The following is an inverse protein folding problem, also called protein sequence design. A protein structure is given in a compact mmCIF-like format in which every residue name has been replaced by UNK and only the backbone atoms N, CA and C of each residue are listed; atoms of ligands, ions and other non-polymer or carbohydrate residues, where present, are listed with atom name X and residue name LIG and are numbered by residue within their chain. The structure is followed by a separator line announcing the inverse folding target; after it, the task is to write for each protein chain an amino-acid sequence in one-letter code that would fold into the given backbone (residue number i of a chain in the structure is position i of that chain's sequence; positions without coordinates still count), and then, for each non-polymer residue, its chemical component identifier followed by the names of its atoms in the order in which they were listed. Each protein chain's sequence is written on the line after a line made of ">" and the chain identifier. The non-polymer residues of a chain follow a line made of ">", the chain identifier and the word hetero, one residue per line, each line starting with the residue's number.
data_IF_339752871283
#
_entry.id   IF_339752871283
#
_cell.length_a   1.000
_cell.length_b   1.000
_cell.length_c   1.000
_cell.angle_alpha   90.00
_cell.angle_beta   90.00
_cell.angle_gamma   90.00
#
_symmetry.space_group_name_H-M   'P 1'
#
loop_
_entity.id
_entity.type
_entity.pdbx_description
1 polymer ?
#
# COMPACT_ATOMS: atom_id res chain seq x y z
N UNK A 1 1.55 3.92 -24.67
CA UNK A 1 3.08 4.05 -24.54
C UNK A 1 3.21 5.38 -23.91
N UNK A 2 1.99 6.13 -23.21
CA UNK A 2 1.96 7.39 -22.00
C UNK A 2 2.63 7.17 -20.96
N UNK A 3 1.86 6.00 -20.60
CA UNK A 3 2.05 5.55 -18.79
C UNK A 3 3.34 5.36 -18.42
N UNK A 4 4.15 4.45 -19.66
CA UNK A 4 5.16 3.88 -19.57
C UNK A 4 6.34 4.75 -19.33
N UNK A 5 6.15 6.30 -20.21
CA UNK A 5 7.12 7.37 -19.91
C UNK A 5 7.02 7.87 -18.77
N UNK A 6 5.97 8.11 -18.13
CA UNK A 6 5.82 8.80 -16.87
C UNK A 6 6.55 8.00 -15.96
N UNK A 7 6.56 6.92 -15.79
CA UNK A 7 7.00 5.88 -14.75
C UNK A 7 8.31 5.89 -14.91
N UNK A 8 8.78 6.28 -16.03
CA UNK A 8 10.31 6.32 -16.21
C UNK A 8 10.65 7.44 -15.88
N UNK A 9 9.83 8.65 -16.32
CA UNK A 9 10.09 9.86 -15.75
C UNK A 9 9.96 10.81 -14.25
N UNK A 10 9.43 9.79 -13.61
CA UNK A 10 8.78 9.66 -12.04
C UNK A 10 10.27 9.14 -11.66
N UNK A 11 10.79 7.84 -11.99
CA UNK A 11 12.40 7.21 -11.65
C UNK A 11 13.23 7.96 -11.89
N UNK A 12 13.29 8.93 -13.00
CA UNK A 12 14.43 9.66 -13.92
C UNK A 12 14.65 10.57 -12.78
N UNK A 13 13.55 11.55 -12.53
CA UNK A 13 13.39 12.63 -12.09
C UNK A 13 13.56 12.17 -10.43
N UNK A 14 13.45 11.72 -9.54
CA UNK A 14 13.83 10.80 -8.25
C UNK A 14 15.20 10.38 -8.24
N UNK A 15 16.02 10.10 -9.38
CA UNK A 15 17.23 9.74 -10.27
C UNK A 15 17.79 10.65 -10.12
N UNK A 16 17.54 12.12 -11.00
CA UNK A 16 18.32 13.26 -11.10
C UNK A 16 17.89 14.03 -9.80
N UNK A 17 17.06 14.38 -8.84
CA UNK A 17 17.38 14.91 -7.57
C UNK A 17 18.32 13.91 -6.42
N UNK A 18 18.48 12.97 -6.47
CA UNK A 18 19.45 11.99 -6.03
C UNK A 18 20.85 12.41 -6.30
N UNK A 19 20.64 12.41 -7.65
CA UNK A 19 22.20 12.48 -8.09
C UNK A 19 22.37 13.97 -8.35
N UNK A 20 23.02 15.19 -7.31
CA UNK A 20 23.87 16.14 -7.82
C UNK A 20 24.87 15.58 -7.70
N UNK A 21 25.40 15.03 -8.77
CA UNK A 21 26.26 14.54 -9.16
C UNK A 21 26.40 14.93 -10.99
N UNK A 22 28.23 15.77 -10.76
CA UNK A 22 28.75 16.37 -12.25
C UNK A 22 28.82 15.60 -13.29
N UNK A 23 28.20 14.68 -13.31
CA UNK A 23 29.13 13.26 -14.11
C UNK A 23 28.09 12.32 -15.08
N UNK A 24 27.09 13.25 -15.55
CA UNK A 24 25.84 12.70 -16.29
C UNK A 24 26.75 11.76 -18.00
N UNK A 25 28.05 11.94 -18.04
CA UNK A 25 28.59 11.99 -18.99
C UNK A 25 29.43 10.60 -19.06
N UNK A 26 29.67 10.00 -17.48
CA UNK A 26 30.33 8.46 -17.06
C UNK A 26 28.82 7.66 -16.84
N UNK A 27 28.02 8.11 -16.68
CA UNK A 27 26.76 7.37 -16.97
C UNK A 27 25.99 7.03 -18.02
N UNK A 28 26.17 8.08 -19.12
CA UNK A 28 25.93 7.28 -20.17
C UNK A 28 26.35 6.76 -20.81
N UNK A 29 27.81 6.28 -20.85
CA UNK A 29 29.05 5.77 -21.32
C UNK A 29 28.50 4.34 -21.01
N UNK A 30 28.56 4.13 -19.47
CA UNK A 30 28.37 2.89 -18.85
C UNK A 30 26.78 1.89 -19.52
N UNK A 31 25.46 2.89 -19.48
CA UNK A 31 24.61 2.38 -20.21
C UNK A 31 24.46 2.07 -21.58
N UNK A 32 24.92 3.05 -22.49
CA UNK A 32 25.18 2.73 -23.58
C UNK A 32 25.97 1.74 -24.57
N UNK A 33 27.47 1.59 -23.71
CA UNK A 33 28.29 0.33 -23.78
C UNK A 33 27.91 -0.79 -24.47
N UNK A 34 26.35 -0.98 -24.04
CA UNK A 34 25.75 -2.88 -24.86
C UNK A 34 25.32 -2.88 -25.72
N UNK A 35 25.95 -2.82 -26.92
CA UNK A 35 24.94 -3.21 -28.62
C UNK A 35 24.70 -2.49 -28.99
N UNK A 36 24.05 -1.02 -28.80
CA UNK A 36 23.63 -0.08 -29.66
C UNK A 36 24.71 0.70 -30.57
N UNK A 37 25.85 0.52 -30.22
CA UNK A 37 27.11 1.59 -30.76
C UNK A 37 26.96 1.34 -32.18
N UNK A 38 26.27 0.69 -32.95
CA UNK A 38 26.83 0.50 -34.91
C UNK A 38 25.73 0.87 -35.47
N UNK A 39 24.69 1.62 -35.24
CA UNK A 39 23.34 2.54 -35.82
C UNK A 39 23.36 3.95 -36.40
N UNK A 40 24.56 4.57 -35.57
CA UNK A 40 24.16 5.86 -35.83
C UNK A 40 25.64 6.40 -36.54
N UNK A 41 25.79 5.98 -37.13
CA UNK A 41 27.72 6.81 -37.72
C UNK A 41 27.11 6.55 -39.33
N UNK A 42 26.25 7.29 -40.04
CA UNK A 42 26.26 8.04 -41.64
C UNK A 42 25.09 8.60 -41.58
N UNK A 43 25.15 9.62 -41.20
CA UNK A 43 24.34 11.08 -42.47
C UNK A 43 25.05 12.74 -41.93
N UNK A 44 25.18 12.90 -42.81
CA UNK A 44 26.26 14.43 -42.72
C UNK A 44 25.43 15.32 -42.82
N UNK A 45 25.72 16.48 -42.23
CA UNK A 45 26.30 18.06 -42.02
C UNK A 45 25.65 18.75 -43.09
N UNK A 46 25.02 20.08 -43.44
CA UNK A 46 25.69 21.23 -42.40
C UNK A 46 24.41 22.39 -42.25
N UNK A 47 24.77 23.07 -41.04
CA UNK A 47 23.73 24.33 -40.93
C UNK A 47 24.31 25.19 -40.07
N UNK A 48 25.38 26.18 -40.67
CA UNK A 48 26.01 27.55 -40.22
C UNK A 48 24.84 28.34 -39.85
N UNK A 49 24.88 28.81 -38.35
CA UNK A 49 24.18 30.03 -37.34
C UNK A 49 25.72 30.93 -36.61
N UNK A 50 25.75 31.70 -37.17
CA UNK A 50 26.22 33.37 -36.05
C UNK A 50 25.82 33.29 -35.07
N UNK A 51 26.59 33.40 -33.62
CA UNK A 51 26.27 34.11 -32.63
C UNK A 51 27.19 35.22 -32.36
N UNK A 52 26.59 36.49 -32.80
CA UNK A 52 27.19 37.98 -31.97
C UNK A 52 27.48 37.83 -30.35
N UNK A 53 28.08 38.28 -29.86
CA UNK A 53 28.55 38.50 -28.44
C UNK A 53 28.52 40.08 -28.83
N UNK A 54 27.53 40.72 -27.84
CA UNK A 54 27.62 41.88 -27.56
C UNK A 54 27.83 41.66 -25.65
N UNK A 55 29.20 42.10 -25.29
CA UNK A 55 29.36 42.23 -23.88
C UNK A 55 29.06 44.19 -23.22
N UNK A 56 27.88 43.94 -22.73
CA UNK A 56 27.76 45.33 -21.88
C UNK A 56 28.31 44.77 -20.28
N UNK A 57 29.39 45.03 -20.34
CA UNK A 57 29.66 45.58 -18.77
C UNK A 57 28.70 46.52 -17.72
N UNK A 58 27.99 46.16 -16.54
CA UNK A 58 27.64 46.73 -15.59
C UNK A 58 27.75 45.80 -14.16
N UNK A 59 28.67 46.73 -13.83
CA UNK A 59 29.34 46.79 -11.90
C UNK A 59 27.92 47.13 -11.39
N UNK A 60 27.42 45.51 -11.09
CA UNK A 60 26.36 45.60 -9.65
C UNK A 60 27.24 45.51 -8.34
N UNK A 61 26.58 46.80 -7.71
CA UNK A 61 26.71 46.77 -6.03
C UNK A 61 25.87 45.65 -5.19
N UNK A 62 26.41 44.81 -4.47
CA UNK A 62 24.99 43.83 -3.77
C UNK A 62 24.31 45.28 -2.65
N UNK A 63 23.30 45.53 -3.79
CA UNK A 63 22.12 46.04 -2.94
C UNK A 63 21.58 44.90 -1.57
N UNK A 64 21.61 44.68 -0.56
CA UNK A 64 20.82 44.05 0.44
C UNK A 64 19.29 43.98 -0.04
N UNK A 65 18.83 43.24 -1.07
CA UNK A 65 17.09 42.74 -1.07
C UNK A 65 16.56 41.94 0.10
N UNK A 66 16.08 43.24 1.04
CA UNK A 66 15.12 43.58 1.81
C UNK A 66 14.13 42.06 1.58
N UNK A 67 13.76 41.21 2.65
CA UNK A 67 13.72 39.67 2.42
C UNK A 67 11.57 39.99 1.53
N UNK A 68 12.05 40.20 0.36
CA UNK A 68 10.11 39.97 -0.13
C UNK A 68 9.79 38.67 0.11
N UNK A 69 8.65 38.39 1.11
CA UNK A 69 7.86 37.46 1.22
C UNK A 69 7.70 36.21 0.29
N UNK A 70 8.22 35.64 -0.14
CA UNK A 70 7.59 34.62 -1.85
C UNK A 70 6.60 33.90 -1.45
N UNK A 71 5.64 34.72 -1.99
CA UNK A 71 4.03 34.47 -1.59
C UNK A 71 4.23 33.12 -2.60
N UNK A 72 4.05 31.76 -1.85
CA UNK A 72 3.24 30.75 -2.23
C UNK A 72 2.38 30.64 -3.10
N UNK A 73 2.48 30.54 -4.64
CA UNK A 73 1.51 30.14 -5.45
C UNK A 73 0.70 29.36 -4.98
N UNK A 74 -0.58 29.58 -4.93
CA UNK A 74 -1.93 28.82 -4.87
C UNK A 74 -1.99 27.50 -5.05
N UNK A 75 -0.92 27.53 -6.21
CA UNK A 75 -1.39 26.44 -7.47
C UNK A 75 -0.88 24.72 -6.36
N UNK A 76 -1.31 23.89 -6.32
CA UNK A 76 -0.60 22.76 -6.12
C UNK A 76 -0.83 21.65 -7.20
N UNK A 77 0.41 21.47 -7.45
CA UNK A 77 0.23 20.84 -8.18
C UNK A 77 0.62 18.65 -7.76
N UNK A 78 -0.64 18.37 -7.88
CA UNK A 78 -1.09 16.73 -7.91
C UNK A 78 0.02 16.07 -8.43
N UNK A 79 0.85 14.96 -7.89
CA UNK A 79 1.74 14.02 -8.74
C UNK A 79 0.11 12.60 -9.20
N UNK A 80 0.41 12.32 -10.28
CA UNK A 80 -0.85 11.20 -10.63
C UNK A 80 -0.71 10.05 -9.77
N UNK A 81 -1.82 9.32 -9.50
CA UNK A 81 -1.88 8.17 -8.71
C UNK A 81 -2.30 7.72 -9.71
N UNK A 82 -2.02 6.10 -10.08
CA UNK A 82 -2.00 4.97 -10.83
C UNK A 82 -3.22 4.22 -10.61
N UNK A 83 -3.51 3.74 -9.16
CA UNK A 83 -4.39 3.03 -8.76
C UNK A 83 -5.45 3.16 -7.58
N UNK A 84 -5.17 4.09 -6.54
CA UNK A 84 -5.86 4.70 -5.34
C UNK A 84 -6.22 5.61 -5.71
N UNK A 85 -7.54 5.66 -5.57
CA UNK A 85 -8.38 6.78 -4.84
C UNK A 85 -8.32 7.28 -3.74
N UNK A 86 -7.73 6.87 -3.04
CA UNK A 86 -7.96 7.05 -1.34
C UNK A 86 -6.95 8.15 -0.53
N UNK A 87 -5.65 8.35 -1.95
CA UNK A 87 -4.72 9.14 -1.10
C UNK A 87 -4.03 10.10 -2.45
N UNK A 88 -3.72 11.20 -2.21
CA UNK A 88 -3.27 11.50 -3.24
C UNK A 88 -2.24 12.72 -2.49
N UNK A 89 -1.01 12.84 -3.21
CA UNK A 89 0.55 13.32 -3.18
C UNK A 89 0.38 14.55 -4.01
N UNK A 90 0.80 15.91 -3.74
CA UNK A 90 1.45 17.29 -4.33
C UNK A 90 2.38 18.08 -3.18
N UNK A 91 2.96 18.95 -4.39
CA UNK A 91 3.70 20.03 -3.97
C UNK A 91 3.51 21.42 -3.80
N UNK A 92 3.74 22.35 -3.33
CA UNK A 92 3.68 23.97 -2.47
C UNK A 92 4.30 24.03 -2.15
N UNK A 93 5.09 25.19 -2.66
CA UNK A 93 6.39 26.16 -2.04
C UNK A 93 7.45 24.69 -1.38
N UNK A 94 7.58 24.08 -2.03
CA UNK A 94 8.65 23.20 -1.82
C UNK A 94 8.35 22.00 -0.61
N UNK A 95 7.13 21.85 -0.29
CA UNK A 95 6.80 21.11 0.60
C UNK A 95 5.92 20.09 0.06
N UNK A 96 6.08 18.77 0.86
CA UNK A 96 4.68 18.11 0.28
C UNK A 96 3.44 18.43 0.82
N UNK A 97 2.26 17.78 -0.03
CA UNK A 97 1.13 17.73 0.53
C UNK A 97 -0.12 15.98 0.29
N UNK A 98 -0.22 16.34 1.30
CA UNK A 98 -1.17 14.80 1.36
C UNK A 98 -2.58 14.83 1.38
N UNK A 99 -3.76 14.16 0.83
CA UNK A 99 -4.57 14.53 1.07
C UNK A 99 -5.07 12.89 1.33
N UNK A 100 -5.81 12.29 2.24
CA UNK A 100 -6.51 10.80 2.24
C UNK A 100 -7.83 10.96 2.41
N UNK A 101 -8.46 10.72 2.13
CA UNK A 101 -10.12 9.87 2.00
C UNK A 101 -9.75 8.72 2.52
N UNK A 102 -10.98 8.80 3.68
CA UNK A 102 -11.39 7.50 4.13
C UNK A 102 -13.22 7.60 4.76
N UNK A 103 -13.85 6.59 4.06
CA UNK A 103 -14.71 6.07 4.51
C UNK A 103 -15.10 5.52 5.97
N UNK A 104 -15.88 6.45 6.45
CA UNK A 104 -16.31 5.56 8.02
C UNK A 104 -17.89 5.84 8.38
N UNK A 105 -17.75 4.75 8.60
CA UNK A 105 -19.26 4.58 8.70
C UNK A 105 -20.23 5.34 7.20
N UNK A 106 -20.83 6.15 7.61
CA UNK A 106 -21.30 6.58 6.44
C UNK A 106 -21.21 8.05 6.16
N UNK A 107 -19.99 8.71 6.37
CA UNK A 107 -19.56 9.74 6.06
C UNK A 107 -18.17 9.48 5.21
N UNK A 108 -17.75 10.28 4.40
CA UNK A 108 -16.46 11.01 3.57
C UNK A 108 -15.41 11.62 4.26
N UNK A 109 -14.74 11.05 5.07
CA UNK A 109 -13.40 12.16 5.30
C UNK A 109 -12.40 12.33 5.10
N UNK A 110 -12.31 13.67 4.63
CA UNK A 110 -10.92 13.82 4.07
C UNK A 110 -10.02 14.55 4.91
N UNK A 111 -9.00 14.12 4.88
CA UNK A 111 -7.66 14.68 5.65
C UNK A 111 -6.45 15.37 5.06
N UNK A 112 -6.06 16.20 5.19
CA UNK A 112 -4.99 17.20 4.56
C UNK A 112 -3.90 17.29 5.31
N UNK A 113 -2.90 17.33 4.97
CA UNK A 113 -1.37 17.04 6.05
C UNK A 113 -0.17 17.40 4.80
N UNK A 114 0.25 18.70 5.57
CA UNK A 114 1.76 19.49 5.14
C UNK A 114 2.81 18.36 5.31
N UNK A 115 3.75 17.44 4.30
CA UNK A 115 5.17 17.41 4.71
C UNK A 115 6.05 18.19 4.62
N UNK A 116 6.57 18.83 6.03
CA UNK A 116 7.25 20.00 5.90
C UNK A 116 8.86 19.30 6.44
N UNK A 117 9.95 20.15 5.66
CA UNK A 117 11.42 19.73 6.54
C UNK A 117 11.11 20.63 7.80
N UNK A 118 12.25 20.44 8.63
CA UNK A 118 13.01 21.06 10.24
C UNK A 118 13.03 22.85 9.49
N UNK A 119 13.67 23.19 8.74
CA UNK A 119 13.42 24.57 8.34
C UNK A 119 12.20 25.66 8.29
N UNK A 120 11.48 25.31 7.39
CA UNK A 120 9.90 25.04 6.98
C UNK A 120 9.20 25.30 8.33
N UNK A 121 9.19 23.96 9.33
CA UNK A 121 8.60 24.00 10.47
C UNK A 121 8.89 25.13 11.54
N UNK A 122 10.62 25.50 11.66
CA UNK A 122 10.75 26.74 12.33
C UNK A 122 10.43 27.75 12.15
N UNK A 123 9.81 28.31 11.13
CA UNK A 123 9.22 29.48 10.26
C UNK A 123 7.40 29.11 10.78
N UNK A 124 6.55 29.76 11.79
CA UNK A 124 5.53 29.80 11.90
C UNK A 124 4.32 30.54 10.84
N UNK A 125 5.30 31.61 10.30
CA UNK A 125 5.06 32.76 9.53
C UNK A 125 4.67 31.55 7.94
N UNK A 126 5.69 30.93 7.90
CA UNK A 126 5.61 29.74 6.38
C UNK A 126 4.43 28.84 6.35
N UNK A 127 4.30 28.38 8.14
CA UNK A 127 3.39 27.37 8.09
C UNK A 127 1.85 28.06 7.95
N UNK A 128 1.73 29.69 8.51
CA UNK A 128 0.35 29.94 8.44
C UNK A 128 0.32 30.33 6.86
N UNK A 129 1.25 30.67 6.13
CA UNK A 129 0.59 31.37 5.01
C UNK A 129 0.48 29.84 4.09
N UNK A 130 1.14 29.05 4.24
CA UNK A 130 0.91 27.36 3.21
C UNK A 130 -0.58 26.99 3.69
N UNK A 131 -0.78 27.04 5.06
CA UNK A 131 -1.85 26.48 5.90
C UNK A 131 -3.52 27.72 5.55
N UNK A 132 -2.97 28.71 5.35
CA UNK A 132 -4.41 29.50 5.37
C UNK A 132 -5.38 29.62 4.05
N UNK A 133 -4.36 28.73 2.89
CA UNK A 133 -4.85 29.03 1.51
C UNK A 133 -6.19 28.31 2.02
N UNK A 134 -7.27 27.88 1.03
CA UNK A 134 -8.71 27.35 1.37
C UNK A 134 -8.82 25.87 0.92
N UNK A 135 -8.17 25.45 0.65
CA UNK A 135 -7.75 23.76 0.48
C UNK A 135 -6.73 23.54 1.49
N UNK A 136 -6.00 24.16 2.03
CA UNK A 136 -5.42 23.71 3.34
C UNK A 136 -5.44 24.14 4.56
N UNK A 137 -6.51 25.23 4.94
CA UNK A 137 -7.27 25.57 6.04
C UNK A 137 -7.48 24.20 6.98
N UNK A 138 -6.81 24.30 7.98
CA UNK A 138 -6.93 22.97 9.23
C UNK A 138 -5.86 21.84 8.73
N UNK A 139 -4.74 21.88 7.85
CA UNK A 139 -4.34 20.70 7.32
C UNK A 139 -3.05 20.03 8.82
N UNK A 140 -2.94 19.39 8.75
CA UNK A 140 -1.81 18.99 10.10
C UNK A 140 -0.60 18.73 9.61
N UNK A 141 0.43 19.65 10.18
CA UNK A 141 1.70 19.87 9.31
C UNK A 141 2.45 18.77 10.37
N UNK A 142 3.51 17.62 9.65
CA UNK A 142 4.14 16.77 9.68
C UNK A 142 5.81 17.18 9.69
N UNK A 143 6.10 17.16 10.41
CA UNK A 143 8.08 17.15 10.29
C UNK A 143 8.59 15.91 10.00
N UNK A 144 9.15 15.98 8.48
CA UNK A 144 9.89 14.66 7.79
C UNK A 144 11.08 14.95 7.55
N UNK A 145 11.94 14.03 7.57
CA UNK A 145 11.62 12.29 7.73
C UNK A 145 10.98 12.56 9.40
N UNK A 146 9.90 11.67 9.71
CA UNK A 146 9.30 10.97 10.64
C UNK A 146 10.70 10.73 11.35
N UNK A 147 11.23 10.59 13.05
CA UNK A 147 11.89 9.78 13.33
C UNK A 147 11.39 9.05 14.54
N UNK A 148 10.50 9.59 15.02
CA UNK A 148 9.59 8.73 15.99
C UNK A 148 8.19 8.40 15.87
N UNK A 149 7.88 7.17 15.57
CA UNK A 149 6.14 6.79 14.90
C UNK A 149 5.65 5.93 16.12
N UNK A 150 4.32 6.50 16.41
CA UNK A 150 3.58 5.01 17.09
C UNK A 150 2.73 4.92 16.13
N UNK A 151 2.51 3.22 15.96
CA UNK A 151 2.10 2.92 15.15
C UNK A 151 1.25 1.83 15.18
N UNK A 152 -0.29 1.68 14.68
CA UNK A 152 -1.71 1.51 15.52
C UNK A 152 -2.12 0.38 14.65
N UNK A 153 -1.47 0.01 13.55
CA UNK A 153 -2.07 -1.42 12.39
C UNK A 153 -1.02 -2.21 12.04
N UNK A 154 -1.54 -3.41 11.44
CA UNK A 154 -0.18 -4.16 10.98
C UNK A 154 -0.09 -3.83 9.96
N UNK A 155 -0.79 -3.21 8.78
CA UNK A 155 -0.73 -2.40 6.99
C UNK A 155 0.44 -1.76 7.12
N UNK A 156 0.58 -0.50 8.64
CA UNK A 156 1.01 0.22 8.42
C UNK A 156 3.00 -0.31 8.84
N UNK A 157 2.92 -1.36 9.91
CA UNK A 157 4.26 -1.98 10.11
C UNK A 157 4.65 -2.51 8.84
N UNK A 158 3.95 -3.43 8.08
CA UNK A 158 4.49 -3.97 6.84
C UNK A 158 4.57 -3.13 5.40
N UNK A 159 4.28 -2.20 5.23
CA UNK A 159 5.21 -0.86 4.72
C UNK A 159 6.83 -0.43 5.03
N UNK A 160 6.38 -0.14 6.63
CA UNK A 160 7.43 0.49 7.60
C UNK A 160 8.52 -0.50 7.46
N UNK A 161 8.66 -2.06 7.57
CA UNK A 161 9.30 -2.93 7.90
C UNK A 161 9.97 -3.39 5.97
N UNK A 162 8.91 -3.03 4.95
CA UNK A 162 9.50 -3.10 3.44
C UNK A 162 10.70 -2.50 3.33
N UNK A 163 10.42 -0.83 4.10
CA UNK A 163 11.25 -0.46 3.80
C UNK A 163 12.75 0.18 4.29
N UNK A 164 12.76 -0.99 5.13
CA UNK A 164 13.63 -1.25 6.41
C UNK A 164 13.88 0.39 7.68
N UNK A 165 12.68 0.95 7.82
CA UNK A 165 12.73 2.18 8.83
C UNK A 165 11.79 1.58 10.19
N UNK A 166 12.19 0.46 10.57
CA UNK A 166 11.05 -0.09 11.49
C UNK A 166 11.81 0.60 13.05
N UNK A 167 13.29 1.12 12.84
CA UNK A 167 13.81 1.77 13.84
C UNK A 167 13.26 3.07 14.31
N UNK A 168 12.07 3.70 13.30
CA UNK A 168 11.62 4.80 13.72
C UNK A 168 10.30 4.35 14.70
N UNK A 169 9.79 2.70 14.73
CA UNK A 169 8.85 2.47 15.69
C UNK A 169 9.79 2.55 17.01
N UNK A 170 8.22 3.43 17.71
CA UNK A 170 8.95 3.44 19.34
C UNK A 170 7.44 3.34 20.11
N UNK A 171 6.51 3.48 19.58
CA UNK A 171 5.13 2.56 19.67
C UNK A 171 4.47 1.43 19.00
N UNK A 172 3.60 0.70 19.60
CA UNK A 172 2.79 -0.23 18.47
C UNK A 172 1.79 -0.32 19.39
N UNK A 173 0.45 -1.11 18.89
CA UNK A 173 -0.66 -1.41 19.16
C UNK A 173 -0.26 -2.57 20.19
N UNK A 174 -1.42 -3.72 19.63
CA UNK A 174 -1.22 -4.97 20.45
C UNK A 174 -0.05 -6.12 19.79
N UNK A 175 1.00 -5.85 20.64
CA UNK A 175 2.18 -6.59 20.32
C UNK A 175 2.14 -8.46 20.00
N UNK A 176 1.05 -8.68 20.23
CA UNK A 176 0.77 -10.08 20.20
C UNK A 176 0.43 -10.42 18.85
N UNK A 177 0.03 -9.45 17.90
CA UNK A 177 -0.62 -9.44 16.29
C UNK A 177 0.30 -9.19 16.04
N UNK A 178 1.88 -9.08 15.92
CA UNK A 178 2.98 -8.63 15.24
C UNK A 178 3.27 -10.19 14.56
N UNK A 179 3.54 -10.27 13.56
CA UNK A 179 4.05 -11.34 12.99
C UNK A 179 5.84 -11.35 12.38
N UNK A 180 6.32 -10.42 12.54
CA UNK A 180 7.63 -9.91 12.02
C UNK A 180 8.75 -10.83 13.52
N UNK A 181 9.40 -11.47 13.24
CA UNK A 181 9.85 -11.94 14.88
C UNK A 181 10.82 -11.22 15.21
N UNK A 182 11.37 -10.43 14.56
CA UNK A 182 12.50 -9.08 14.94
C UNK A 182 11.50 -8.18 15.64
N UNK A 183 10.83 -7.67 14.95
CA UNK A 183 9.98 -6.74 15.92
C UNK A 183 9.15 -7.23 16.92
N UNK A 184 8.62 -8.22 16.72
CA UNK A 184 7.90 -8.92 17.85
C UNK A 184 8.65 -8.78 19.41
N UNK A 185 9.79 -9.36 19.11
CA UNK A 185 11.42 -9.71 19.54
C UNK A 185 11.59 -8.20 20.56
N UNK A 186 11.72 -6.87 19.79
CA UNK A 186 11.72 -5.90 20.38
C UNK A 186 10.63 -4.97 21.37
N UNK A 187 9.33 -5.62 20.84
CA UNK A 187 8.35 -5.27 21.89
C UNK A 187 8.54 -6.00 22.80
N UNK A 188 8.84 -7.40 23.16
CA UNK A 188 8.53 -8.55 24.28
C UNK A 188 9.86 -8.01 24.93
N UNK A 189 10.94 -7.36 24.48
CA UNK A 189 12.06 -6.79 25.19
C UNK A 189 11.68 -4.86 25.86
N UNK A 190 10.28 -4.23 25.68
CA UNK A 190 10.56 -3.33 25.94
C UNK A 190 11.22 -2.07 25.36
N UNK A 191 11.71 -2.07 23.79
CA UNK A 191 12.92 -1.59 23.21
C UNK A 191 11.66 -0.80 22.38
N UNK A 192 10.18 -1.28 22.37
CA UNK A 192 8.95 -0.69 21.57
C UNK A 192 8.05 -0.61 22.84
N UNK A 193 7.69 0.13 23.00
CA UNK A 193 6.28 0.22 24.06
C UNK A 193 4.78 -0.34 22.87
N UNK A 194 4.26 -1.20 24.13
CA UNK A 194 2.76 -1.31 23.80
C UNK A 194 2.05 -0.60 23.91
N UNK A 195 0.93 0.18 23.29
CA UNK A 195 0.33 1.17 23.85
C UNK A 195 -1.30 1.09 24.09
N UNK A 196 -1.33 0.18 23.67
CA UNK A 196 -2.42 -1.04 23.46
C UNK A 196 -2.81 -0.68 22.27
N UNK A 197 -4.67 -1.03 22.05
CA UNK A 197 -5.19 -1.29 20.61
C UNK A 197 -6.67 -0.92 20.93
N UNK A 198 -7.25 0.03 19.64
CA UNK A 198 -8.62 0.24 19.83
C UNK A 198 -9.19 1.02 21.24
N UNK A 199 -10.55 0.74 21.64
CA UNK A 199 -10.72 1.96 23.10
C UNK A 199 -10.12 1.44 24.04
N UNK A 200 -9.07 0.92 24.01
CA UNK A 200 -7.89 0.12 25.23
C UNK A 200 -6.72 1.37 24.78
N UNK A 201 -6.10 1.75 23.75
CA UNK A 201 -4.92 2.79 23.71
C UNK A 201 -4.84 3.65 24.86
N UNK A 202 -3.81 3.30 25.52
CA UNK A 202 -3.15 4.43 26.39
C UNK A 202 -2.54 6.16 26.37
N UNK A 203 -3.63 6.65 26.26
CA UNK A 203 -3.26 7.84 25.47
C UNK A 203 -1.99 8.77 26.82
N UNK A 204 -1.91 8.10 27.98
CA UNK A 204 -0.34 8.59 29.35
C UNK A 204 0.88 7.94 28.29
N UNK A 205 0.91 6.32 28.00
CA UNK A 205 1.37 6.02 26.99
C UNK A 205 2.33 6.40 25.83
N UNK A 206 1.45 6.99 24.76
CA UNK A 206 1.48 7.11 24.04
C UNK A 206 2.34 8.69 23.74
N UNK A 207 1.60 9.76 24.68
CA UNK A 207 2.29 10.79 25.19
C UNK A 207 3.89 11.11 25.61
N UNK A 208 4.29 9.77 26.66
CA UNK A 208 5.28 9.33 27.37
C UNK A 208 6.20 8.90 26.22
N UNK A 209 5.99 8.70 24.80
CA UNK A 209 7.11 8.32 24.09
C UNK A 209 7.25 9.20 23.29
N UNK A 210 6.78 10.85 23.04
CA UNK A 210 6.72 11.96 22.54
C UNK A 210 7.00 11.46 20.93
N UNK A 211 5.78 11.14 20.28
CA UNK A 211 6.29 10.94 18.88
C UNK A 211 6.36 11.54 17.97
N UNK A 212 6.62 11.66 17.18
CA UNK A 212 6.82 12.76 15.80
C UNK A 212 5.62 12.52 14.91
N UNK A 213 4.70 11.55 14.88
CA UNK A 213 3.67 10.85 14.53
C UNK A 213 3.15 9.78 15.17
N UNK A 214 1.51 9.85 15.38
CA UNK A 214 0.51 8.86 15.25
C UNK A 214 0.20 8.65 14.62
N UNK A 215 0.18 7.24 14.02
CA UNK A 215 -0.32 6.57 12.61
C UNK A 215 -1.53 5.40 12.90
N UNK A 216 -3.41 5.98 12.62
CA UNK A 216 -4.13 5.23 13.05
C UNK A 216 -5.06 4.72 11.55
N UNK A 217 -5.91 4.11 11.82
CA UNK A 217 -7.36 4.47 11.25
C UNK A 217 -8.49 4.34 11.83
N UNK A 218 -9.52 4.54 10.85
CA UNK A 218 -10.84 4.12 11.86
C UNK A 218 -11.98 3.49 10.67
N UNK A 219 -12.86 2.87 11.19
CA UNK A 219 -13.84 2.04 10.44
C UNK A 219 -15.13 2.90 10.90
N UNK A 220 -15.32 3.55 11.49
CA UNK A 220 -16.98 4.35 11.78
C UNK A 220 -17.26 3.78 13.11
N UNK A 221 -16.95 2.41 14.08
CA UNK A 221 -17.27 1.75 14.50
C UNK A 221 -17.17 2.66 16.54
N UNK A 222 -17.49 1.67 17.42
CA UNK A 222 -17.20 2.43 18.82
C UNK A 222 -15.68 2.32 19.12
N UNK A 223 -14.77 1.37 18.29
CA UNK A 223 -13.34 0.92 18.95
C UNK A 223 -12.40 2.13 18.22
N UNK A 224 -13.27 3.11 17.39
CA UNK A 224 -12.14 3.97 16.66
C UNK A 224 -11.45 5.12 17.66
N UNK A 225 -10.21 4.79 18.04
CA UNK A 225 -9.17 6.03 18.47
C UNK A 225 -9.32 7.37 18.46
N UNK A 226 -9.53 7.55 17.13
CA UNK A 226 -9.64 8.89 16.39
C UNK A 226 -9.35 10.36 17.13
N UNK A 227 -10.37 9.93 17.48
CA UNK A 227 -10.85 11.02 18.30
C UNK A 227 -10.27 11.31 19.51
N UNK A 228 -10.22 10.82 19.99
CA UNK A 228 -9.32 10.34 21.70
C UNK A 228 -7.51 10.34 21.52
N UNK A 229 -7.20 10.01 20.50
CA UNK A 229 -5.80 10.32 20.14
C UNK A 229 -5.66 11.83 19.32
N UNK A 230 -6.62 12.61 18.69
CA UNK A 230 -6.50 13.82 18.21
C UNK A 230 -6.80 14.60 19.66
N UNK A 231 -7.01 14.38 20.83
CA UNK A 231 -6.88 15.42 22.02
C UNK A 231 -5.60 15.82 22.08
N UNK A 232 -4.36 14.25 22.13
CA UNK A 232 -2.94 15.39 22.49
C UNK A 232 -2.49 15.95 21.64
N UNK A 233 -2.38 16.98 20.94
CA UNK A 233 -1.90 17.75 20.10
C UNK A 233 -0.62 17.04 19.27
N UNK A 234 -0.21 16.03 19.10
CA UNK A 234 0.63 15.02 18.65
C UNK A 234 -0.01 15.51 17.00
N UNK A 235 0.99 15.42 16.05
CA UNK A 235 0.24 15.40 14.69
C UNK A 235 -0.25 13.41 14.25
N UNK A 236 -1.44 13.47 14.12
CA UNK A 236 -2.35 12.07 14.22
C UNK A 236 -2.54 12.19 12.55
N UNK A 237 -2.40 11.01 12.14
CA UNK A 237 -2.47 10.70 10.42
C UNK A 237 -3.69 9.07 10.29
N UNK A 238 -4.27 9.64 10.12
CA UNK A 238 -5.81 8.39 9.58
C UNK A 238 -5.17 7.54 8.15
N UNK A 239 -4.96 6.79 8.34
CA UNK A 239 -4.54 5.88 7.00
C UNK A 239 -5.59 5.15 6.32
N UNK A 240 -5.81 4.72 5.02
CA UNK A 240 -7.16 4.31 4.54
C UNK A 240 -6.63 3.17 3.51
N UNK A 241 -5.55 2.66 3.97
CA UNK A 241 -5.04 1.53 2.79
C UNK A 241 -5.86 0.41 3.17
N UNK A 242 -6.11 -0.25 4.38
CA UNK A 242 -7.23 -0.77 4.26
C UNK A 242 -8.57 -1.16 3.61
N UNK A 243 -8.74 0.21 2.76
CA UNK A 243 -10.12 0.26 2.55
C UNK A 243 -10.04 -0.10 0.64
N UNK A 244 -8.64 -0.08 0.35
CA UNK A 244 -8.50 -0.32 -1.38
C UNK A 244 -8.80 -1.69 -1.65
N UNK A 245 -9.56 -1.40 -3.04
CA UNK A 245 -10.34 -2.43 -3.26
C UNK A 245 -9.71 -3.21 -4.07
N UNK A 246 -7.91 -3.34 -4.88
CA UNK A 246 -7.20 -3.89 -4.82
C UNK A 246 -5.37 -4.06 -4.66
N UNK A 247 -5.52 -4.85 -5.13
CA UNK A 247 -3.57 -5.30 -4.58
C UNK A 247 -2.20 -3.77 -4.83
N UNK A 248 -2.84 -3.53 -6.18
CA UNK A 248 -1.82 -2.92 -6.41
C UNK A 248 -2.04 -1.26 -6.11
N UNK A 249 -3.11 -0.96 -5.92
CA UNK A 249 -3.88 0.51 -4.71
C UNK A 249 -3.71 0.21 -3.74
N UNK A 250 -3.36 -0.86 -2.62
CA UNK A 250 -2.89 -0.87 -1.43
C UNK A 250 -1.58 -0.40 -1.35
N UNK A 251 -0.73 -1.58 -2.33
CA UNK A 251 0.71 -1.24 -2.22
C UNK A 251 1.25 0.42 -2.45
N UNK A 252 0.40 0.93 -3.18
CA UNK A 252 0.92 2.58 -3.73
C UNK A 252 0.74 3.16 -2.39
N UNK A 253 0.33 3.13 -1.54
CA UNK A 253 0.68 3.66 0.15
C UNK A 253 2.29 3.83 0.31
N UNK A 254 3.30 2.60 -0.43
CA UNK A 254 4.20 2.53 0.12
C UNK A 254 4.74 3.75 -0.12
N UNK A 255 4.77 4.79 -1.09
CA UNK A 255 4.66 6.19 -1.67
C UNK A 255 5.01 6.92 -0.79
N UNK A 256 3.70 6.64 0.02
CA UNK A 256 3.49 7.67 1.22
C UNK A 256 4.35 7.38 2.66
N UNK A 257 4.75 6.32 2.82
CA UNK A 257 5.62 5.87 3.86
C UNK A 257 7.05 6.51 3.54
N UNK A 258 7.35 6.55 2.37
CA UNK A 258 8.52 6.71 1.81
C UNK A 258 8.90 8.19 2.17
N UNK A 259 7.97 8.50 1.45
CA UNK A 259 7.97 10.18 1.76
C UNK A 259 8.00 10.46 3.13
N UNK A 260 6.95 9.67 4.55
CA UNK A 260 6.94 10.46 5.86
C UNK A 260 8.37 10.11 6.34
N UNK A 261 8.67 8.89 5.77
CA UNK A 261 9.93 8.36 6.79
C UNK A 261 11.74 8.63 6.26
N UNK A 262 11.30 9.62 4.97
CA UNK A 262 12.65 9.70 3.93
C UNK A 262 13.37 8.52 3.22
N UNK A 263 12.76 7.26 3.14
CA UNK A 263 12.84 6.03 2.74
C UNK A 263 12.65 6.07 1.04
N UNK A 264 12.98 7.04 0.12
CA UNK A 264 12.36 7.12 -0.87
C UNK A 264 13.70 6.48 -2.31
N UNK A 265 14.81 6.11 -1.92
CA UNK A 265 15.52 5.41 -2.12
C UNK A 265 15.17 4.19 -2.20
N UNK A 266 14.91 3.59 -0.99
CA UNK A 266 14.45 2.08 -0.47
C UNK A 266 13.15 1.74 -1.28
N UNK A 267 12.43 2.88 -1.25
CA UNK A 267 11.15 2.21 -2.09
C UNK A 267 11.01 2.23 -3.85
N UNK A 268 12.04 3.35 -4.24
CA UNK A 268 12.37 2.74 -5.49
C UNK A 268 13.12 1.25 -6.08
N UNK A 269 14.04 0.73 -5.06
CA UNK A 269 14.28 -0.35 -5.17
C UNK A 269 13.40 -1.65 -5.03
N UNK A 270 12.51 -0.89 -3.83
CA UNK A 270 11.10 -2.32 -3.67
C UNK A 270 10.27 -2.05 -4.95
N UNK A 271 10.18 -0.95 -5.37
CA UNK A 271 8.80 -0.84 -6.47
C UNK A 271 9.40 -1.48 -8.03
N UNK A 272 11.09 -1.32 -7.93
CA UNK A 272 11.57 -1.33 -9.03
C UNK A 272 11.27 -2.80 -10.27
N UNK A 273 11.34 -3.90 -9.04
CA UNK A 273 10.91 -5.49 -9.52
C UNK A 273 9.34 -5.26 -10.43
N UNK A 274 8.73 -4.24 -9.68
CA UNK A 274 7.24 -4.73 -9.98
C UNK A 274 6.66 -3.37 -11.41
N UNK A 275 7.42 -2.46 -11.60
CA UNK A 275 7.13 -1.77 -12.54
C UNK A 275 6.72 -2.10 -13.80
N UNK A 276 6.98 -3.14 -14.63
CA UNK A 276 6.50 -3.81 -15.94
C UNK A 276 5.60 -4.90 -15.47
N UNK A 277 5.49 -5.72 -14.32
CA UNK A 277 5.01 -6.41 -13.85
C UNK A 277 2.65 -6.41 -13.16
N UNK A 278 3.21 -5.09 -12.68
CA UNK A 278 1.65 -4.38 -12.65
C UNK A 278 1.65 -3.99 -13.29
N UNK A 279 1.43 -3.20 -14.09
CA UNK A 279 0.44 -2.63 -15.30
C UNK A 279 -0.07 -3.91 -16.01
N UNK A 280 0.61 -5.00 -16.59
CA UNK A 280 -0.10 -6.00 -16.75
C UNK A 280 -0.58 -7.06 -16.33
N UNK A 281 -0.70 -6.91 -15.07
CA UNK A 281 -1.57 -7.66 -14.45
C UNK A 281 -2.92 -6.69 -14.04
N UNK A 282 -2.61 -5.37 -13.41
CA UNK A 282 -3.93 -4.67 -13.15
C UNK A 282 -4.79 -4.84 -15.19
N UNK A 283 -4.48 -4.94 -15.48
CA UNK A 283 -5.60 -4.78 -17.27
C UNK A 283 -6.41 -5.76 -16.72
N UNK A 284 -6.48 -6.80 -16.00
CA UNK A 284 -7.51 -8.01 -15.31
C UNK A 284 -8.14 -6.82 -14.52
N UNK A 285 -8.27 -6.06 -14.23
CA UNK A 285 -9.20 -5.05 -13.53
C UNK A 285 -10.19 -4.46 -14.22
N UNK A 286 -10.29 -3.90 -15.37
CA UNK A 286 -11.02 -3.56 -16.44
C UNK A 286 -11.89 -4.52 -16.26
N UNK A 287 -11.85 -5.86 -16.39
CA UNK A 287 -12.97 -7.15 -17.33
C UNK A 287 -12.80 -7.79 -16.09
N UNK A 288 -14.09 -7.81 -15.15
CA UNK A 288 -14.20 -8.53 -14.19
C UNK A 288 -14.61 -10.18 -13.94
N UNK A 289 -14.88 -9.78 -15.68
CA UNK A 289 -15.30 -11.73 -15.77
C UNK A 289 -14.14 -12.65 -16.41
N UNK A 290 -13.07 -11.50 -17.04
CA UNK A 290 -11.66 -11.96 -17.65
C UNK A 290 -11.39 -13.47 -17.66
N UNK A 291 -10.94 -14.03 -16.18
CA UNK A 291 -11.23 -15.14 -15.98
C UNK A 291 -12.17 -16.19 -15.83
N UNK A 292 -13.46 -15.66 -15.77
CA UNK A 292 -14.32 -16.58 -16.53
C UNK A 292 -14.54 -17.37 -18.02
N UNK A 293 -14.09 -16.16 -18.86
CA UNK A 293 -13.62 -16.39 -19.94
C UNK A 293 -12.85 -17.13 -20.89
N UNK A 294 -11.47 -17.03 -19.59
CA UNK A 294 -10.60 -17.52 -19.69
C UNK A 294 -10.38 -18.71 -19.08
N UNK A 295 -11.54 -19.44 -19.07
CA UNK A 295 -12.34 -20.50 -17.77
C UNK A 295 -11.04 -20.99 -16.66
N UNK A 296 -10.76 -20.05 -16.33
CA UNK A 296 -10.17 -20.29 -14.62
C UNK A 296 -11.14 -21.23 -14.04
N UNK A 297 -10.73 -21.32 -12.89
CA UNK A 297 -11.31 -22.42 -11.69
C UNK A 297 -12.85 -21.09 -11.28
N UNK A 298 -13.45 -21.50 -11.51
CA UNK A 298 -14.85 -21.18 -10.50
C UNK A 298 -14.66 -20.79 -8.63
N UNK A 299 -14.89 -19.71 -8.50
CA UNK A 299 -14.55 -19.12 -7.16
C UNK A 299 -15.63 -18.93 -6.38
N UNK A 300 -15.98 -19.87 -5.25
CA UNK A 300 -16.82 -19.44 -4.47
C UNK A 300 -15.58 -18.29 -2.99
N UNK A 301 -16.37 -17.42 -1.81
CA UNK A 301 -15.59 -16.62 -0.95
C UNK A 301 -16.71 -16.68 -0.07
N UNK A 302 -16.28 -15.91 0.97
CA UNK A 302 -16.88 -15.62 2.17
C UNK A 302 -17.07 -16.82 3.30
N UNK A 303 -17.81 -16.92 4.22
CA UNK A 303 -18.47 -17.65 5.28
C UNK A 303 -19.70 -17.88 5.52
N UNK A 304 -20.06 -19.20 6.32
CA UNK A 304 -21.65 -18.79 6.83
C UNK A 304 -21.04 -18.36 8.24
N UNK A 305 -22.42 -17.65 8.75
CA UNK A 305 -22.30 -17.41 10.23
C UNK A 305 -24.13 -17.14 10.61
N UNK A 306 -24.51 -17.92 11.30
CA UNK A 306 -25.83 -17.84 11.76
C UNK A 306 -27.17 -18.43 10.76
N UNK A 307 -26.41 -19.10 9.66
CA UNK A 307 -27.41 -19.43 8.83
C UNK A 307 -27.75 -18.49 7.69
N UNK A 308 -26.74 -17.59 7.52
CA UNK A 308 -26.25 -16.88 6.65
C UNK A 308 -24.80 -16.96 5.81
N UNK A 309 -24.61 -17.09 4.52
CA UNK A 309 -23.37 -17.09 3.74
C UNK A 309 -22.88 -15.25 3.52
N UNK A 310 -22.27 -15.29 4.25
CA UNK A 310 -21.48 -13.37 3.98
C UNK A 310 -20.18 -13.58 2.63
N UNK A 311 -20.63 -13.11 1.42
CA UNK A 311 -19.32 -13.23 0.31
C UNK A 311 -18.91 -11.88 0.44
N UNK A 312 -17.86 -11.61 -0.17
CA UNK A 312 -17.40 -10.38 -0.76
C UNK A 312 -17.81 -9.83 -1.83
N UNK A 313 -18.10 -9.15 -2.19
CA UNK A 313 -19.00 -7.95 -3.23
C UNK A 313 -17.67 -8.19 -4.54
N UNK A 314 -18.04 -8.77 -5.71
CA UNK A 314 -17.45 -8.67 -7.02
C UNK A 314 -16.63 -7.44 -6.89
N UNK A 315 -16.61 -6.05 -6.29
CA UNK A 315 -15.64 -4.58 -6.61
C UNK A 315 -14.97 -5.17 -5.77
N UNK A 316 -14.82 -5.73 -4.48
CA UNK A 316 -14.49 -5.76 -3.02
C UNK A 316 -12.49 -6.16 -3.17
N UNK A 317 -11.43 -6.22 -2.60
CA UNK A 317 -9.93 -6.29 -2.61
C UNK A 317 -9.61 -8.12 -2.59
N UNK A 318 -10.91 -8.61 -2.31
CA UNK A 318 -10.80 -10.39 -2.29
C UNK A 318 -11.34 -10.43 -3.96
N UNK A 319 -12.39 -10.19 -4.18
CA UNK A 319 -12.66 -10.54 -5.48
C UNK A 319 -11.30 -10.38 -6.61
N UNK A 320 -11.11 -8.63 -6.77
CA UNK A 320 -9.81 -8.71 -6.63
C UNK A 320 -8.72 -9.54 -7.19
N UNK A 321 -8.41 -9.70 -5.72
CA UNK A 321 -7.19 -10.75 -5.75
C UNK A 321 -7.85 -12.39 -6.35
N UNK A 322 -8.83 -12.52 -6.17
CA UNK A 322 -9.14 -13.74 -7.31
C UNK A 322 -9.10 -13.69 -8.30
N UNK A 323 -9.49 -12.60 -9.26
CA UNK A 323 -9.68 -12.27 -10.71
C UNK A 323 -7.86 -12.22 -11.28
N UNK A 324 -7.09 -11.79 -9.90
CA UNK A 324 -5.60 -11.12 -10.25
C UNK A 324 -4.82 -12.62 -10.22
N UNK A 325 -5.20 -13.48 -9.53
CA UNK A 325 -5.17 -15.40 -9.17
C UNK A 325 -5.73 -15.98 -10.99
N UNK A 326 -6.53 -15.52 -11.67
CA UNK A 326 -7.09 -16.29 -12.42
C UNK A 326 -8.32 -17.10 -12.26
N UNK A 327 -8.55 -16.88 -10.90
CA UNK A 327 -9.83 -17.53 -10.52
C UNK A 327 -11.20 -16.73 -11.06
N UNK A 328 -12.44 -17.33 -11.65
CA UNK A 328 -13.61 -17.11 -12.16
C UNK A 328 -14.03 -16.69 -10.57
N UNK A 329 -14.28 -15.90 -10.18
CA UNK A 329 -15.35 -15.50 -9.17
C UNK A 329 -16.92 -15.39 -9.54
N UNK A 330 -17.68 -16.33 -8.68
CA UNK A 330 -18.84 -16.33 -9.16
C UNK A 330 -20.19 -14.91 -9.06
N UNK A 331 -19.77 -13.73 -8.57
CA UNK A 331 -19.81 -12.72 -7.52
C UNK A 331 -19.42 -11.76 -8.73
N UNK A 332 -18.81 -11.53 -9.31
CA UNK A 332 -17.79 -10.78 -10.07
C UNK A 332 -18.57 -9.10 -10.73
N UNK A 333 -19.92 -9.23 -10.88
CA UNK A 333 -20.07 -8.39 -11.54
C UNK A 333 -21.10 -7.10 -10.39
N UNK A 334 -20.60 -7.32 -8.80
CA UNK A 334 -21.40 -6.80 -8.17
C UNK A 334 -20.62 -5.69 -7.69
N UNK A 335 -20.89 -5.22 -6.09
CA UNK A 335 -20.64 -4.49 -5.64
C UNK A 335 -19.27 -4.42 -4.69
N UNK A 336 -18.67 -3.50 -4.11
CA UNK A 336 -17.97 -3.14 -2.87
C UNK A 336 -18.21 -4.02 -1.90
N UNK A 337 -19.62 -3.65 -1.46
CA UNK A 337 -20.18 -4.20 0.03
C UNK A 337 -20.35 -5.36 -0.08
N UNK A 338 -20.41 -6.22 1.29
CA UNK A 338 -20.20 -7.61 1.34
C UNK A 338 -22.22 -8.03 1.14
N UNK A 339 -21.79 -9.10 0.21
CA UNK A 339 -23.37 -10.18 0.05
C UNK A 339 -23.84 -11.07 1.10
N UNK A 340 -25.17 -11.00 1.23
CA UNK A 340 -25.68 -12.03 2.20
C UNK A 340 -26.49 -12.91 1.08
N UNK A 341 -26.65 -14.13 1.28
CA UNK A 341 -27.27 -15.48 0.76
C UNK A 341 -27.58 -16.24 1.97
N UNK A 342 -28.62 -16.77 2.35
CA UNK A 342 -29.11 -17.97 2.34
C UNK A 342 -28.58 -19.31 2.23
N UNK A 343 -28.00 -20.10 2.95
CA UNK A 343 -27.36 -21.53 2.36
C UNK A 343 -28.01 -21.80 1.45
N UNK A 344 -29.25 -22.19 1.58
CA UNK A 344 -29.91 -23.10 -0.43
C UNK A 344 -29.54 -22.12 -0.99
N UNK A 345 -29.31 -20.95 -1.23
CA UNK A 345 -28.96 -19.74 -2.59
C UNK A 345 -27.58 -20.64 -2.45
N UNK A 346 -26.12 -20.48 -1.61
CA UNK A 346 -25.38 -21.43 -1.81
C UNK A 346 -24.99 -22.33 -2.24
N UNK A 347 -25.93 -23.29 -1.74
CA UNK A 347 -26.01 -25.21 -2.63
C UNK A 347 -26.77 -25.14 -3.78
N UNK A 348 -27.45 -24.24 -4.41
CA UNK A 348 -27.85 -24.37 -5.89
C UNK A 348 -26.55 -24.18 -6.61
N UNK A 349 -25.74 -22.95 -6.16
CA UNK A 349 -24.39 -22.74 -7.14
C UNK A 349 -23.19 -23.56 -6.75
N UNK A 350 -23.30 -24.25 -5.61
CA UNK A 350 -21.92 -24.64 -5.21
C UNK A 350 -21.36 -26.01 -5.73
N UNK A 351 -22.28 -26.87 -6.40
CA UNK A 351 -21.38 -27.83 -7.31
C UNK A 351 -20.90 -27.17 -8.69
N UNK A 352 -21.03 -25.77 -9.29
CA UNK A 352 -20.57 -25.20 -9.98
C UNK A 352 -19.44 -24.54 -9.67
N UNK A 353 -19.05 -24.54 -8.71
CA UNK A 353 -17.70 -23.96 -7.65
C UNK A 353 -16.79 -25.03 -7.78
N UNK A 354 -15.13 -24.31 -8.07
CA UNK A 354 -14.08 -25.78 -7.80
C UNK A 354 -13.33 -24.87 -6.77
N UNK A 355 -13.58 -23.90 -5.75
CA UNK A 355 -12.08 -23.73 -4.93
C UNK A 355 -13.50 -22.87 -4.36
N UNK A 356 -13.02 -22.88 -2.83
CA UNK A 356 -13.72 -21.81 -1.67
C UNK A 356 -12.39 -20.94 -1.15
N UNK A 357 -12.48 -19.39 -1.42
CA UNK A 357 -11.33 -18.41 -0.66
C UNK A 357 -11.76 -18.10 0.24
N UNK A 358 -11.24 -18.12 1.62
CA UNK A 358 -11.42 -17.33 2.56
C UNK A 358 -12.73 -17.81 3.47
N UNK A 359 -12.48 -19.37 4.11
CA UNK A 359 -13.86 -19.26 4.60
C UNK A 359 -14.03 -19.05 6.02
N UNK A 360 -13.45 -17.12 6.13
CA UNK A 360 -13.49 -16.66 7.36
C UNK A 360 -12.82 -16.84 8.42
N UNK A 361 -13.27 -17.03 9.64
CA UNK A 361 -12.17 -17.03 10.95
C UNK A 361 -11.80 -18.71 11.08
N UNK A 362 -12.22 -19.82 10.32
CA UNK A 362 -12.24 -21.32 9.94
C UNK A 362 -10.87 -21.69 9.69
N UNK A 363 -10.08 -21.93 10.18
CA UNK A 363 -8.90 -22.71 9.70
C UNK A 363 -8.22 -23.89 9.66
N UNK A 364 -9.60 -25.01 10.06
CA UNK A 364 -9.44 -26.04 9.73
C UNK A 364 -10.81 -26.59 8.77
N UNK A 365 -10.84 -27.69 8.33
CA UNK A 365 -12.09 -28.50 7.98
C UNK A 365 -12.76 -28.70 9.10
N UNK A 366 -12.20 -29.10 10.26
CA UNK A 366 -13.31 -28.95 11.46
C UNK A 366 -14.00 -27.86 11.96
N UNK A 367 -13.25 -26.88 12.05
CA UNK A 367 -13.40 -26.10 12.71
C UNK A 367 -14.78 -25.06 11.56
N UNK A 368 -14.74 -25.76 10.09
CA UNK A 368 -15.92 -24.83 9.05
C UNK A 368 -17.03 -25.97 9.62
N UNK A 369 -16.69 -27.39 9.92
CA UNK A 369 -18.14 -28.52 10.08
C UNK A 369 -18.55 -28.57 11.71
N UNK A 370 -17.85 -27.69 12.65
CA UNK A 370 -18.46 -27.69 13.84
C UNK A 370 -19.03 -26.06 13.78
N UNK A 371 -18.77 -25.21 13.13
CA UNK A 371 -19.90 -24.04 12.79
C UNK A 371 -20.93 -24.39 11.85
N UNK A 372 -20.82 -25.05 10.44
CA UNK A 372 -21.91 -25.26 10.15
C UNK A 372 -22.21 -26.84 9.45
N UNK A 373 -22.47 -27.91 9.98
CA UNK A 373 -21.97 -28.98 9.41
C UNK A 373 -22.43 -29.34 7.89
N UNK A 374 -23.47 -28.92 7.32
CA UNK A 374 -24.17 -28.77 5.71
C UNK A 374 -22.81 -28.48 4.80
N UNK A 375 -21.73 -27.75 5.14
CA UNK A 375 -21.15 -26.86 4.12
C UNK A 375 -20.08 -28.48 3.36
N UNK A 376 -20.33 -29.37 4.51
CA UNK A 376 -19.79 -30.50 4.07
C UNK A 376 -19.88 -31.21 2.20
N UNK A 377 -21.25 -30.50 1.92
CA UNK A 377 -22.22 -30.95 0.91
C UNK A 377 -21.34 -29.81 -0.68
N UNK A 378 -20.75 -28.64 0.02
CA UNK A 378 -20.33 -28.22 -1.27
C UNK A 378 -19.21 -28.45 -2.01
N UNK A 379 -18.89 -28.72 -3.13
CA UNK A 379 -17.95 -29.31 -4.00
C UNK A 379 -16.73 -28.93 -3.63
N UNK A 380 -15.79 -27.85 -3.39
CA UNK A 380 -14.70 -27.17 -3.25
C UNK A 380 -14.61 -27.87 -1.68
N UNK A 381 -15.36 -28.03 -1.27
CA UNK A 381 -15.14 -28.92 0.40
C UNK A 381 -14.77 -30.27 0.14
N UNK A 382 -15.49 -31.12 -0.90
CA UNK A 382 -15.50 -32.78 -0.86
C UNK A 382 -14.02 -32.60 -1.50
N UNK A 383 -13.99 -31.91 -2.40
CA UNK A 383 -12.64 -32.35 -3.67
C UNK A 383 -11.53 -31.47 -2.42
N UNK A 384 -11.66 -31.07 -1.62
CA UNK A 384 -10.63 -30.79 -0.29
C UNK A 384 -9.42 -29.80 -0.89
N UNK A 385 -10.26 -28.36 -2.19
CA UNK A 385 -10.08 -27.17 -2.58
C UNK A 385 -10.83 -26.25 -1.55
N UNK A 386 -10.06 -25.94 -0.48
CA UNK A 386 -10.51 -24.80 0.18
C UNK A 386 -8.91 -23.99 0.43
N UNK A 387 -8.91 -22.71 0.25
CA UNK A 387 -8.06 -21.70 0.21
C UNK A 387 -8.20 -20.38 1.92
N UNK A 388 -7.28 -20.52 2.53
CA UNK A 388 -7.16 -20.03 3.76
C UNK A 388 -6.51 -18.59 3.65
N UNK A 389 -5.74 -17.40 4.02
CA UNK A 389 -5.30 -16.60 3.88
C UNK A 389 -4.35 -16.81 5.51
N UNK A 390 -4.46 -18.04 5.66
CA UNK A 390 -4.09 -17.51 7.32
C UNK A 390 -2.91 -18.91 7.25
N UNK A 391 -1.79 -18.53 6.55
CA UNK A 391 -0.83 -19.48 6.05
C UNK A 391 0.40 -19.12 7.67
N UNK A 392 0.53 -17.87 7.89
CA UNK A 392 1.28 -17.68 8.59
C UNK A 392 0.81 -16.53 9.75
N UNK A 393 0.86 -16.74 10.76
CA UNK A 393 0.64 -16.06 11.77
C UNK A 393 1.51 -16.01 13.02
N UNK A 394 1.47 -15.22 14.00
CA UNK A 394 1.87 -14.69 15.45
C UNK A 394 1.38 -15.73 16.20
N UNK A 395 1.96 -16.27 17.27
CA UNK A 395 1.63 -17.03 18.62
C UNK A 395 -0.06 -16.30 19.22
N UNK A 396 -0.21 -15.07 19.03
CA UNK A 396 -1.27 -14.23 19.58
C UNK A 396 -2.13 -13.95 18.80
N UNK A 397 -2.36 -14.86 17.52
CA UNK A 397 -3.22 -14.48 16.57
C UNK A 397 -3.01 -13.49 15.25
N UNK A 398 -2.02 -12.31 15.17
CA UNK A 398 -1.98 -12.22 14.43
C UNK A 398 -1.83 -12.64 12.97
N UNK A 399 -2.37 -12.41 11.68
CA UNK A 399 -2.39 -12.46 10.75
C UNK A 399 -1.28 -12.04 9.48
N UNK A 400 -0.35 -12.59 9.23
CA UNK A 400 0.78 -11.81 8.16
C UNK A 400 0.12 -11.48 6.60
N UNK A 401 -1.15 -11.87 6.38
CA UNK A 401 -1.90 -11.45 5.27
C UNK A 401 -2.43 -9.67 5.17
N UNK A 402 -2.31 -9.32 6.54
CA UNK A 402 -2.57 -7.93 7.09
C UNK A 402 -1.18 -7.34 7.43
N UNK A 403 0.18 -7.84 7.74
CA UNK A 403 1.11 -7.20 7.75
C UNK A 403 2.30 -7.51 6.70
N UNK A 404 2.73 -8.30 6.16
CA UNK A 404 3.76 -8.50 5.17
C UNK A 404 3.29 -8.41 3.99
N UNK A 405 1.93 -8.76 3.35
CA UNK A 405 1.51 -8.92 2.23
C UNK A 405 0.84 -7.61 1.48
N UNK A 406 0.71 -6.77 2.31
CA UNK A 406 0.05 -5.02 2.00
C UNK A 406 1.15 -4.80 0.95
N UNK A 407 2.23 -5.33 1.00
CA UNK A 407 3.26 -4.74 0.20
C UNK A 407 4.18 -5.45 -0.63
N UNK A 408 3.20 -6.41 -0.94
CA UNK A 408 4.17 -7.55 -2.07
C UNK A 408 3.09 -7.84 -2.68
N UNK A 409 2.54 -7.16 -3.76
CA UNK A 409 0.92 -7.84 -4.08
C UNK A 409 1.18 -8.54 -5.29
N UNK A 410 2.57 -8.62 -5.75
CA UNK A 410 2.55 -9.14 -6.92
C UNK A 410 2.62 -11.23 -6.58
N UNK A 411 3.56 -11.13 -5.74
CA UNK A 411 3.86 -12.55 -4.56
C UNK A 411 2.59 -12.49 -3.83
N UNK A 412 1.69 -12.18 -3.45
CA UNK A 412 0.35 -12.15 -3.01
C UNK A 412 -0.85 -12.84 -3.94
N UNK A 413 -0.41 -12.33 -5.18
CA UNK A 413 -1.20 -12.80 -6.18
C UNK A 413 -1.15 -14.47 -6.46
N UNK A 414 0.33 -14.44 -6.74
CA UNK A 414 0.81 -15.71 -7.28
C UNK A 414 0.62 -16.50 -5.94
N UNK A 415 0.97 -16.39 -5.17
CA UNK A 415 0.75 -17.06 -3.76
C UNK A 415 -0.64 -17.76 -3.96
N UNK A 416 -1.60 -16.91 -4.12
CA UNK A 416 -3.11 -17.28 -4.34
C UNK A 416 -3.59 -18.15 -5.49
N UNK A 417 -2.87 -17.39 -6.70
CA UNK A 417 -2.58 -18.41 -8.20
C UNK A 417 -2.79 -19.86 -7.82
N UNK A 418 -1.18 -20.12 -7.04
CA UNK A 418 -0.84 -21.34 -6.82
C UNK A 418 -2.25 -22.63 -5.59
N UNK A 419 -2.67 -21.66 -4.86
CA UNK A 419 -4.07 -22.03 -4.21
C UNK A 419 -5.39 -22.58 -4.73
N UNK A 420 -5.55 -21.33 -5.58
CA UNK A 420 -6.69 -21.48 -6.66
C UNK A 420 -6.45 -22.52 -7.91
N UNK A 421 -5.73 -22.56 -8.13
CA UNK A 421 -5.09 -23.97 -9.48
C UNK A 421 -4.50 -25.28 -8.72
N UNK A 422 -4.37 -25.49 -7.75
CA UNK A 422 -4.09 -26.14 -6.79
C UNK A 422 -2.40 -27.01 -7.02
N UNK A 423 -1.91 -25.50 -7.32
CA UNK A 423 -0.11 -25.78 -8.16
C UNK A 423 0.25 -26.93 -6.42
N UNK A 424 1.20 -27.81 -6.33
CA UNK A 424 2.05 -28.32 -5.32
C UNK A 424 3.10 -27.48 -5.59
N UNK A 425 3.93 -27.30 -3.87
CA UNK A 425 4.93 -27.04 -3.78
C UNK A 425 5.96 -28.01 -4.49
N UNK A 426 7.21 -27.46 -5.11
CA UNK A 426 8.24 -28.31 -6.00
C UNK A 426 7.72 -28.77 -7.45
N UNK A 427 6.28 -28.51 -7.82
CA UNK A 427 6.19 -28.64 -9.15
C UNK A 427 6.68 -28.11 -9.83
N UNK A 428 7.35 -28.60 -11.27
CA UNK A 428 7.48 -27.76 -12.31
C UNK A 428 6.30 -26.40 -12.37
N UNK A 429 7.59 -25.13 -12.14
CA UNK A 429 6.44 -23.59 -12.19
C UNK A 429 5.93 -23.30 -11.46
N UNK A 430 6.24 -23.73 -10.21
CA UNK A 430 5.47 -23.07 -8.94
C UNK A 430 6.49 -21.78 -8.82
N UNK A 431 5.53 -20.55 -8.71
CA UNK A 431 5.50 -19.21 -8.65
C UNK A 431 5.87 -18.84 -7.21
N UNK A 432 6.35 -19.50 -6.62
CA UNK A 432 6.43 -19.30 -4.60
C UNK A 432 7.99 -19.81 -4.81
N UNK A 433 8.37 -20.41 -5.51
CA UNK A 433 9.78 -21.03 -4.95
C UNK A 433 10.47 -20.20 -5.37
N UNK A 434 11.53 -20.28 -3.68
CA UNK A 434 12.19 -19.47 -3.36
C UNK A 434 11.46 -17.67 -2.51
N UNK A 435 9.82 -17.59 -2.40
CA UNK A 435 9.25 -16.41 -1.81
C UNK A 435 9.61 -16.90 -0.04
N UNK A 436 10.32 -16.21 0.81
CA UNK A 436 10.39 -16.07 1.89
C UNK A 436 9.05 -16.08 2.74
N UNK A 437 7.80 -16.08 2.54
CA UNK A 437 6.61 -15.84 2.85
C UNK A 437 5.52 -16.33 2.09
N UNK A 438 4.92 -16.96 2.85
CA UNK A 438 3.31 -17.52 2.29
C UNK A 438 2.12 -16.96 2.36
N UNK A 439 0.79 -16.76 2.47
CA UNK A 439 -0.05 -16.06 3.11
C UNK A 439 -1.42 -16.61 2.87
N UNK A 440 -1.13 -17.61 1.52
CA UNK A 440 -2.49 -18.35 1.51
C UNK A 440 -2.08 -19.80 1.36
N UNK A 441 -2.68 -20.57 1.71
CA UNK A 441 -2.64 -21.83 1.88
C UNK A 441 -3.86 -23.24 1.64
N UNK A 442 -3.79 -24.49 1.35
CA UNK A 442 -4.87 -24.83 1.50
C UNK A 442 -5.22 -25.25 2.97
N UNK A 443 -6.66 -25.56 3.44
CA UNK A 443 -6.76 -25.98 4.40
C UNK A 443 -7.03 -27.74 4.99
N UNK A 444 -6.63 -28.46 3.88
CA UNK A 444 -6.33 -29.85 4.06
C UNK A 444 -5.22 -29.89 3.77
N UNK A 445 -4.01 -29.15 3.62
CA UNK A 445 -2.00 -29.30 3.42
C UNK A 445 -2.07 -28.78 4.91
N UNK A 446 -1.92 -29.75 6.21
CA UNK A 446 -1.22 -29.79 6.97
C UNK A 446 -0.08 -30.06 7.03
N UNK A 447 1.22 -29.27 6.77
CA UNK A 447 2.48 -29.34 7.50
C UNK A 447 2.18 -29.63 8.37
N UNK A 448 2.42 -30.91 9.02
CA UNK A 448 3.06 -31.09 10.49
C UNK A 448 4.00 -30.49 11.14
#
# INVERSE_FOLDING_TARGET
>A
MYKIHYVLQMCIEIFHKMLKINDLRTFLRAFLGGRLGRIVSRAALPGVVCLTFCACGGQDTPEARAGGAVLCSDSVEFAPQFYSNLFRMGKSCGQGLVEIRSEVGRDTLIKRFVLADSAFVADPERVRQLTAGKEWQGATVIRVPVRRAVVLSSAQLGFMLRLGVEDRIVGVGAGAYIVDSALAAKVTAGEILEVGNGPQVSLEKVVSLKPDLVMTFATGGAYDDYDRLATLGVPLMLTSEWQENNPFAKFEWISLFAKLFGALPQAAQVVKPYVQVIPEMAKKESDPLIACRENGPRVIAGMAYGGVWYAPGGKSYTASLIRQAGGCYLWASDTTRELKFSLEEIFAVADSADVWVNPGIYGTPEDILAAEPRLARLKPFRTKRVCQNDARKSAGGGNDFFESAVSRPVELVRNLHECVFGIKEGESGTISEGLPYKWYRNIYNFAL
#
